data_IF_108424875520
#
_entry.id   IF_108424875520
#
_cell.length_a   1.000
_cell.length_b   1.000
_cell.length_c   1.000
_cell.angle_alpha   90.00
_cell.angle_beta   90.00
_cell.angle_gamma   90.00
#
_symmetry.space_group_name_H-M   'P 1'
#
loop_
_entity.id
_entity.type
_entity.pdbx_description
1 polymer ?
#
# COMPACT_ATOMS: atom_id res chain seq x y z
N UNK A 1 -1.07 26.81 44.59
CA UNK A 1 -1.61 28.21 43.67
C UNK A 1 -0.69 28.76 42.90
N UNK A 2 0.06 29.22 43.37
CA UNK A 2 1.27 29.59 42.43
C UNK A 2 2.18 29.58 41.48
N UNK A 3 2.09 27.85 41.90
CA UNK A 3 3.23 27.08 41.15
C UNK A 3 2.16 26.37 39.91
N UNK A 4 0.29 26.18 40.22
CA UNK A 4 0.23 26.01 39.25
C UNK A 4 -0.23 26.93 38.05
N UNK A 5 -0.20 28.10 38.17
CA UNK A 5 -0.22 29.36 37.44
C UNK A 5 1.17 29.37 36.29
N UNK A 6 2.21 29.06 37.27
CA UNK A 6 3.37 29.22 36.40
C UNK A 6 3.15 27.98 35.66
N UNK A 7 2.94 26.98 36.04
CA UNK A 7 3.14 25.69 34.67
C UNK A 7 1.93 25.77 33.86
N UNK A 8 0.84 26.12 34.17
CA UNK A 8 -0.44 26.54 33.12
C UNK A 8 0.02 27.80 31.76
N UNK A 9 0.94 29.19 32.68
CA UNK A 9 1.39 30.10 31.82
C UNK A 9 2.38 29.33 30.81
N UNK A 10 3.48 28.51 31.29
CA UNK A 10 4.80 28.15 30.28
C UNK A 10 4.02 26.99 29.56
N UNK A 11 3.04 25.94 29.61
CA UNK A 11 2.07 25.47 29.01
C UNK A 11 1.53 25.93 27.71
N UNK A 12 1.01 26.92 27.87
CA UNK A 12 0.20 28.04 26.86
C UNK A 12 1.81 28.48 26.02
N UNK A 13 2.55 29.15 26.76
CA UNK A 13 3.69 29.87 25.48
C UNK A 13 4.21 28.91 25.15
N UNK A 14 4.48 27.36 25.40
CA UNK A 14 5.12 26.31 24.31
C UNK A 14 4.07 26.07 23.40
N UNK A 15 2.83 25.74 23.64
CA UNK A 15 1.68 25.64 22.96
C UNK A 15 1.46 26.31 21.75
N UNK A 16 1.91 28.12 22.50
CA UNK A 16 1.37 28.98 20.94
C UNK A 16 2.77 29.12 20.18
N UNK A 17 4.00 28.93 20.97
CA UNK A 17 5.19 29.04 20.51
C UNK A 17 5.11 28.21 19.61
N UNK A 18 4.61 26.94 19.41
CA UNK A 18 4.71 25.42 18.20
C UNK A 18 3.16 25.81 17.60
N UNK A 19 2.18 26.78 17.94
CA UNK A 19 1.38 27.43 16.83
C UNK A 19 1.91 28.27 15.83
N UNK A 20 2.72 29.31 16.46
CA UNK A 20 2.97 30.22 15.51
C UNK A 20 4.70 29.74 14.55
N UNK A 21 5.12 29.03 14.89
CA UNK A 21 6.04 28.23 14.25
C UNK A 21 5.99 27.63 12.77
N UNK A 22 4.65 27.03 13.15
CA UNK A 22 3.97 26.37 11.88
C UNK A 22 3.11 27.00 10.94
N UNK A 23 2.63 28.67 11.17
CA UNK A 23 1.77 29.17 10.61
C UNK A 23 2.91 30.36 9.73
N UNK A 24 4.58 30.23 10.09
CA UNK A 24 5.00 31.20 9.33
C UNK A 24 5.44 30.78 7.87
N UNK A 25 5.30 29.35 7.88
CA UNK A 25 5.79 28.07 6.57
C UNK A 25 4.35 28.03 5.66
N UNK A 26 3.23 28.81 5.71
CA UNK A 26 1.97 28.34 4.90
C UNK A 26 1.75 27.13 4.86
N UNK A 27 1.70 26.38 5.67
CA UNK A 27 1.45 24.93 6.07
C UNK A 27 -0.09 25.33 6.90
N UNK A 28 -0.81 24.09 6.78
CA UNK A 28 -2.05 23.91 7.55
C UNK A 28 -1.76 23.93 8.84
N UNK A 29 -2.39 24.54 9.92
CA UNK A 29 -2.16 25.13 11.29
C UNK A 29 -2.19 23.00 11.91
N UNK A 30 -1.02 23.42 12.85
CA UNK A 30 -1.01 21.86 13.92
C UNK A 30 -2.19 21.35 14.54
N UNK A 31 -3.35 22.32 14.94
CA UNK A 31 -4.26 22.37 15.30
C UNK A 31 -5.71 21.62 14.70
N UNK A 32 -4.62 22.32 13.12
CA UNK A 32 -6.16 21.65 11.63
C UNK A 32 -5.63 20.42 11.81
N UNK A 33 -4.63 20.07 11.74
CA UNK A 33 -4.00 18.54 10.87
C UNK A 33 -3.98 18.02 12.11
N UNK A 34 -3.97 17.73 13.89
CA UNK A 34 -4.79 17.39 15.21
C UNK A 34 -6.19 16.88 14.67
N UNK A 35 -6.81 18.31 13.85
CA UNK A 35 -8.51 18.40 14.36
C UNK A 35 -9.03 16.92 13.67
N UNK A 36 -8.31 17.28 11.73
CA UNK A 36 -8.35 16.48 11.16
C UNK A 36 -8.30 14.73 11.09
N UNK A 37 -7.22 15.07 11.33
CA UNK A 37 -6.60 13.48 11.81
C UNK A 37 -8.02 12.81 12.97
N UNK A 38 -8.51 13.67 14.06
CA UNK A 38 -9.23 13.06 15.34
C UNK A 38 -10.52 13.05 14.43
N UNK A 39 -11.09 13.55 13.24
CA UNK A 39 -11.95 13.43 12.42
C UNK A 39 -12.11 12.34 11.49
N UNK A 40 -11.19 11.76 11.09
CA UNK A 40 -10.94 11.05 10.48
C UNK A 40 -10.88 9.64 10.72
N UNK A 41 -10.09 9.81 12.22
CA UNK A 41 -10.47 8.15 13.30
C UNK A 41 -11.46 8.04 13.78
N UNK A 42 -12.40 9.06 13.74
CA UNK A 42 -13.98 8.61 13.93
C UNK A 42 -14.56 8.23 12.63
N UNK A 43 -14.09 7.98 11.51
CA UNK A 43 -15.24 8.10 10.42
C UNK A 43 -15.16 6.39 10.41
N UNK A 44 -16.37 6.08 9.18
CA UNK A 44 -16.55 4.76 9.19
C UNK A 44 -15.66 3.37 9.16
N UNK A 45 -15.48 2.34 9.26
CA UNK A 45 -14.63 1.28 9.12
C UNK A 45 -15.53 0.71 7.81
N UNK A 46 -14.32 0.84 7.12
CA UNK A 46 -14.16 0.22 5.35
C UNK A 46 -13.53 -1.12 5.43
N UNK A 47 -13.60 -2.14 4.77
CA UNK A 47 -13.06 -3.13 3.91
C UNK A 47 -13.27 -2.90 2.82
N UNK A 48 -12.18 -2.63 2.34
CA UNK A 48 -11.86 -2.81 0.62
C UNK A 48 -11.26 -3.96 0.18
N UNK A 49 -11.90 -4.73 -0.90
CA UNK A 49 -11.12 -5.92 -1.60
C UNK A 49 -10.89 -5.93 -3.00
N UNK A 50 -9.49 -6.18 -3.18
CA UNK A 50 -9.69 -6.32 -4.51
C UNK A 50 -8.39 -6.33 -5.07
N UNK A 51 -7.77 -5.69 -6.21
CA UNK A 51 -6.32 -5.75 -6.66
C UNK A 51 -5.91 -4.57 -7.60
N UNK A 52 -5.17 -4.67 -8.26
CA UNK A 52 -4.39 -3.83 -9.29
C UNK A 52 -4.96 -2.06 -9.32
N UNK A 53 -4.95 -1.39 -10.26
CA UNK A 53 -5.09 0.17 -10.24
C UNK A 53 -6.47 0.52 -9.80
N UNK A 54 -7.63 -0.66 -9.76
CA UNK A 54 -8.67 -0.41 -9.15
C UNK A 54 -9.14 0.12 -8.01
N UNK A 55 -8.36 -0.75 -7.01
CA UNK A 55 -8.37 -0.97 -5.24
C UNK A 55 -7.67 0.32 -4.98
N UNK A 56 -6.56 0.99 -5.67
CA UNK A 56 -5.34 2.12 -5.24
C UNK A 56 -5.84 3.09 -5.58
N UNK A 57 -7.12 3.19 -6.69
CA UNK A 57 -7.33 4.55 -6.95
C UNK A 57 -9.01 4.82 -5.82
N UNK A 58 -9.62 3.54 -5.68
CA UNK A 58 -10.64 3.28 -4.51
C UNK A 58 -10.22 4.07 -3.37
N UNK A 59 -9.14 3.52 -2.76
CA UNK A 59 -8.14 3.73 -1.54
C UNK A 59 -8.20 5.35 -1.35
N UNK A 60 -7.22 5.96 -2.19
CA UNK A 60 -6.77 7.28 -2.66
C UNK A 60 -8.47 8.51 -2.39
N UNK A 61 -9.39 7.45 -2.51
CA UNK A 61 -10.73 8.13 -2.49
C UNK A 61 -11.11 8.49 -0.64
N UNK A 62 -11.23 7.20 -0.22
CA UNK A 62 -11.60 6.70 0.64
C UNK A 62 -10.70 7.74 1.93
N UNK A 63 -9.64 7.87 2.04
CA UNK A 63 -8.48 8.37 2.59
C UNK A 63 -8.64 9.55 3.39
N UNK A 64 -9.87 10.39 2.37
CA UNK A 64 -9.97 11.45 2.49
C UNK A 64 -11.51 12.18 3.66
N UNK A 65 -12.20 10.55 3.72
CA UNK A 65 -12.94 10.32 5.10
C UNK A 65 -12.91 9.90 6.01
N UNK A 66 -12.06 8.83 6.32
CA UNK A 66 -11.49 7.95 6.94
C UNK A 66 -10.24 7.23 7.11
N UNK A 67 -9.84 6.99 8.50
CA UNK A 67 -8.66 6.20 8.44
C UNK A 67 -8.81 5.16 8.89
N UNK A 68 -10.20 4.65 9.10
CA UNK A 68 -10.71 3.33 9.17
C UNK A 68 -10.70 2.40 8.01
N UNK A 69 -9.78 2.32 7.43
CA UNK A 69 -9.30 1.57 6.08
C UNK A 69 -8.74 0.06 6.16
N UNK A 70 -9.51 -0.94 5.68
CA UNK A 70 -8.47 -2.20 5.58
C UNK A 70 -9.05 -2.33 4.31
N UNK A 71 -7.29 -2.78 3.55
CA UNK A 71 -7.45 -3.29 2.21
C UNK A 71 -7.10 -4.64 2.11
N UNK A 72 -8.06 -5.18 1.45
CA UNK A 72 -7.70 -6.88 0.83
C UNK A 72 -7.62 -6.64 -0.33
N UNK A 73 -6.14 -7.08 -0.64
CA UNK A 73 -5.28 -7.00 -1.89
C UNK A 73 -4.94 -8.67 -2.48
N UNK A 74 -5.64 -8.57 -3.71
CA UNK A 74 -5.21 -9.98 -4.68
C UNK A 74 -3.61 -10.00 -4.74
N UNK A 75 -3.33 -11.51 -4.73
CA UNK A 75 -1.90 -11.44 -4.97
C UNK A 75 -1.64 -12.72 -6.04
N UNK A 76 -2.56 -12.24 -7.40
CA UNK A 76 -2.62 -12.92 -8.64
C UNK A 76 -1.46 -12.62 -9.42
N UNK A 77 -0.80 -11.27 -9.54
CA UNK A 77 0.09 -10.96 -10.23
C UNK A 77 1.24 -11.45 -10.69
N UNK A 78 1.43 -12.11 -11.83
CA UNK A 78 2.36 -12.71 -12.25
C UNK A 78 3.21 -11.57 -13.01
N UNK A 79 3.24 -10.58 -13.72
CA UNK A 79 3.90 -9.64 -14.49
C UNK A 79 5.24 -8.93 -14.55
N UNK A 80 5.58 -9.15 -15.34
CA UNK A 80 6.87 -7.50 -15.33
C UNK A 80 7.61 -7.91 -13.61
N UNK A 81 7.69 -6.87 -13.21
CA UNK A 81 8.49 -7.01 -11.76
C UNK A 81 8.37 -7.68 -10.92
N UNK A 82 6.89 -8.23 -10.28
CA UNK A 82 6.47 -8.81 -9.75
C UNK A 82 6.74 -10.24 -9.45
N UNK A 83 6.03 -10.59 -11.15
CA UNK A 83 6.06 -11.87 -11.39
C UNK A 83 7.61 -12.60 -10.85
N UNK A 84 8.87 -11.56 -11.82
CA UNK A 84 10.08 -12.22 -11.69
C UNK A 84 10.43 -12.11 -10.10
N UNK A 85 10.19 -11.45 -8.94
CA UNK A 85 10.94 -11.29 -7.95
C UNK A 85 9.62 -12.77 -7.24
N UNK A 86 8.75 -13.23 -7.41
CA UNK A 86 7.53 -13.96 -7.00
C UNK A 86 8.65 -15.42 -6.93
N UNK A 87 8.87 -15.50 -8.64
CA UNK A 87 9.85 -16.81 -9.22
C UNK A 87 10.95 -17.00 -8.30
N UNK A 88 11.94 -15.71 -8.42
CA UNK A 88 13.34 -15.63 -7.52
C UNK A 88 13.07 -15.63 -6.34
N UNK A 89 12.86 -15.07 -5.61
CA UNK A 89 12.73 -14.80 -4.04
C UNK A 89 11.26 -15.81 -3.50
N UNK A 90 10.60 -16.47 -3.79
CA UNK A 90 9.66 -17.27 -3.80
C UNK A 90 8.45 -16.31 -2.41
N UNK A 91 8.22 -14.85 -2.64
CA UNK A 91 7.55 -14.63 -1.73
C UNK A 91 6.12 -14.21 -2.91
N UNK A 92 5.26 -13.64 -2.31
CA UNK A 92 3.72 -12.99 -2.58
C UNK A 92 4.12 -11.90 -3.73
N UNK A 93 3.46 -11.35 -4.58
CA UNK A 93 4.12 -10.28 -5.90
C UNK A 93 3.51 -8.84 -5.48
N UNK A 94 4.93 -8.55 -5.02
CA UNK A 94 4.72 -6.84 -4.54
C UNK A 94 3.59 -5.86 -4.76
N UNK A 95 3.34 -5.89 -6.00
CA UNK A 95 2.72 -4.81 -6.99
C UNK A 95 1.46 -4.49 -6.67
N UNK A 96 0.53 -5.11 -6.31
CA UNK A 96 -0.63 -4.59 -5.73
C UNK A 96 -0.38 -4.01 -4.50
N UNK A 97 0.39 -4.92 -3.80
CA UNK A 97 0.37 -4.50 -2.55
C UNK A 97 0.80 -3.13 -2.48
N UNK A 98 2.16 -3.36 -2.89
CA UNK A 98 3.00 -1.41 -2.96
C UNK A 98 1.48 -0.48 -3.35
N UNK A 99 0.95 -0.91 -4.84
CA UNK A 99 0.47 0.24 -5.34
C UNK A 99 -0.82 0.46 -4.04
N UNK A 100 -1.08 -0.08 -3.34
CA UNK A 100 -2.14 0.37 -1.85
C UNK A 100 -1.69 0.96 -0.74
N UNK A 101 -0.17 0.54 -0.80
CA UNK A 101 0.56 1.33 0.61
C UNK A 101 1.04 2.65 -0.23
N UNK A 102 1.55 2.81 -1.60
CA UNK A 102 1.50 4.36 -2.00
C UNK A 102 0.04 5.15 -2.09
N UNK A 103 -0.91 4.56 -2.49
CA UNK A 103 -2.01 5.23 -2.21
C UNK A 103 -2.42 5.34 -0.74
N UNK A 104 -2.31 4.59 0.26
CA UNK A 104 -2.77 5.23 1.41
C UNK A 104 -1.63 5.76 2.67
N UNK A 105 -0.34 6.25 1.36
CA UNK A 105 0.68 6.83 2.41
C UNK A 105 -0.26 8.74 2.76
N UNK A 106 0.36 9.12 3.79
CA UNK A 106 0.59 10.85 3.94
C UNK A 106 0.69 11.44 2.97
N UNK A 107 2.29 11.16 2.85
CA UNK A 107 2.82 11.98 1.61
C UNK A 107 2.41 11.29 0.24
N UNK A 108 1.60 11.71 -0.31
CA UNK A 108 1.44 10.37 -1.33
C UNK A 108 2.06 10.98 -2.79
N UNK A 109 2.34 11.82 -3.15
CA UNK A 109 3.10 12.38 -4.07
C UNK A 109 4.12 11.92 -4.50
N UNK A 110 5.14 12.19 -2.91
CA UNK A 110 6.51 12.10 -3.16
C UNK A 110 6.43 10.10 -2.76
N UNK A 111 5.92 9.87 -2.13
CA UNK A 111 5.78 8.26 -2.11
C UNK A 111 5.51 7.55 -3.45
N UNK A 112 4.42 7.73 -3.92
CA UNK A 112 3.82 7.53 -5.12
C UNK A 112 5.14 6.96 -6.25
N UNK A 113 6.03 9.04 -6.39
CA UNK A 113 7.13 8.47 -7.26
C UNK A 113 7.97 7.79 -6.84
N UNK A 114 8.42 7.75 -5.64
CA UNK A 114 9.77 7.02 -5.11
C UNK A 114 9.43 5.46 -5.54
N UNK A 115 8.10 5.09 -4.74
CA UNK A 115 7.66 3.49 -5.18
C UNK A 115 7.11 3.18 -6.86
N UNK A 116 6.90 3.87 -7.51
CA UNK A 116 7.06 3.77 -8.76
C UNK A 116 7.76 4.06 -9.60
N UNK A 117 9.26 4.72 -8.89
CA UNK A 117 10.43 4.31 -9.74
C UNK A 117 10.83 3.64 -10.09
N UNK A 118 10.93 3.32 -11.40
CA UNK A 118 11.79 1.97 -12.25
C UNK A 118 12.85 2.32 -12.58
N UNK A 119 13.39 1.36 -12.25
CA UNK A 119 15.16 0.91 -12.51
C UNK A 119 15.29 1.04 -13.65
N UNK A 120 16.06 1.78 -14.94
CA UNK A 120 16.33 1.87 -16.21
C UNK A 120 17.50 1.34 -16.60
N UNK A 121 18.63 0.92 -15.46
CA UNK A 121 19.71 0.58 -16.17
C UNK A 121 19.92 -0.40 -14.37
N UNK A 122 21.37 -1.15 -14.81
CA UNK A 122 22.05 -2.34 -13.90
C UNK A 122 21.41 -3.62 -13.85
N UNK A 123 22.64 -4.09 -13.85
CA UNK A 123 22.22 -5.93 -13.64
C UNK A 123 21.42 -6.56 -12.70
N UNK A 124 20.52 -7.09 -13.20
CA UNK A 124 19.69 -7.92 -11.83
C UNK A 124 18.36 -6.39 -11.26
N UNK A 125 18.98 -5.13 -11.83
CA UNK A 125 17.75 -4.19 -10.94
C UNK A 125 16.63 -3.84 -12.56
N UNK A 126 17.20 -3.62 -13.53
CA UNK A 126 16.71 -3.14 -14.41
C UNK A 126 14.97 -4.03 -14.75
N UNK A 127 13.78 -2.79 -14.85
CA UNK A 127 12.54 -3.06 -14.99
C UNK A 127 12.19 -3.27 -13.85
N UNK A 128 12.93 -3.69 -12.32
CA UNK A 128 12.09 -3.55 -11.25
C UNK A 128 12.06 -2.16 -10.80
N UNK A 129 10.55 -2.01 -9.97
CA UNK A 129 10.31 -0.86 -9.26
C UNK A 129 10.78 -0.55 -8.01
N UNK A 130 11.49 0.41 -7.38
CA UNK A 130 11.84 0.66 -5.91
C UNK A 130 10.82 -0.17 -5.13
N UNK A 131 9.30 -0.07 -5.25
CA UNK A 131 8.41 -0.24 -4.01
C UNK A 131 8.62 -2.01 -4.35
N UNK A 132 8.81 -2.46 -5.22
CA UNK A 132 8.68 -4.16 -5.34
C UNK A 132 10.07 -4.13 -4.63
N UNK A 133 11.57 -3.84 -4.49
CA UNK A 133 12.32 -4.21 -3.92
C UNK A 133 12.25 -3.62 -2.55
N UNK A 134 12.38 -2.79 -1.87
CA UNK A 134 11.65 -2.50 -0.54
C UNK A 134 11.09 -3.44 -0.14
N UNK A 135 9.79 -3.87 -0.80
CA UNK A 135 9.07 -4.63 -0.10
C UNK A 135 9.57 -6.19 -0.04
N UNK A 136 10.40 -6.85 -1.28
CA UNK A 136 10.76 -7.82 -0.90
C UNK A 136 12.08 -8.04 0.08
N UNK A 137 12.74 -7.00 0.06
CA UNK A 137 13.87 -6.61 1.05
C UNK A 137 13.09 -7.06 2.34
N UNK A 138 12.47 -6.15 2.57
CA UNK A 138 10.92 -6.29 4.21
C UNK A 138 10.85 -7.97 4.39
N UNK A 139 10.06 -8.54 3.34
CA UNK A 139 9.90 -9.72 3.50
C UNK A 139 11.08 -10.59 3.96
N UNK A 140 11.85 -10.40 3.13
CA UNK A 140 13.16 -10.91 3.53
C UNK A 140 13.76 -10.43 5.09
N UNK A 141 13.62 -9.76 6.01
CA UNK A 141 14.09 -9.49 6.93
C UNK A 141 13.15 -9.95 8.32
N UNK A 142 11.42 -9.35 7.92
CA UNK A 142 10.47 -10.03 8.72
C UNK A 142 10.18 -11.64 8.44
N UNK A 143 10.39 -12.43 7.77
CA UNK A 143 10.35 -13.60 7.11
C UNK A 143 8.83 -13.53 6.93
N UNK A 144 7.84 -12.73 6.34
CA UNK A 144 6.62 -13.06 6.12
C UNK A 144 6.00 -11.70 5.71
N UNK A 145 5.21 -11.87 4.49
CA UNK A 145 4.60 -10.66 3.30
C UNK A 145 4.08 -10.08 4.70
N UNK A 146 3.35 -10.59 5.42
CA UNK A 146 2.45 -9.66 6.28
C UNK A 146 3.03 -8.59 7.29
N UNK A 147 4.31 -9.06 8.09
CA UNK A 147 4.81 -8.15 8.56
C UNK A 147 6.16 -7.31 8.31
N UNK A 148 6.36 -7.74 6.70
CA UNK A 148 6.54 -6.79 5.56
C UNK A 148 5.99 -5.85 5.48
N UNK A 149 4.82 -5.79 5.18
CA UNK A 149 3.33 -5.12 4.67
C UNK A 149 3.23 -3.95 5.98
N UNK A 150 3.31 -4.56 7.16
CA UNK A 150 2.93 -4.05 8.48
C UNK A 150 4.19 -3.06 8.32
N UNK A 151 5.23 -3.56 8.61
CA UNK A 151 6.17 -2.84 8.78
C UNK A 151 6.97 -1.46 7.95
N UNK A 152 6.34 -1.99 6.39
CA UNK A 152 6.25 -0.74 5.39
C UNK A 152 5.22 0.36 5.50
N UNK A 153 3.99 -0.30 6.27
CA UNK A 153 3.04 0.75 7.01
C UNK A 153 3.83 1.96 8.15
N UNK A 154 4.40 1.58 9.03
CA UNK A 154 4.85 2.16 10.07
C UNK A 154 6.11 3.18 9.57
N UNK A 155 7.09 2.39 8.59
CA UNK A 155 8.11 3.40 7.94
C UNK A 155 7.42 5.04 6.68
N UNK A 156 6.16 4.15 6.29
CA UNK A 156 5.55 4.72 5.35
C UNK A 156 4.63 6.26 5.97
N UNK A 157 4.17 5.94 7.39
CA UNK A 157 3.07 6.57 8.11
C UNK A 157 1.91 7.06 7.20
N UNK A 158 1.25 5.03 6.83
CA UNK A 158 0.37 4.79 5.55
C UNK A 158 -1.25 5.22 6.85
N UNK A 159 -2.06 5.54 6.20
CA UNK A 159 -3.54 5.73 6.87
C UNK A 159 -4.55 4.35 6.47
N UNK A 160 -4.77 3.33 7.48
CA UNK A 160 -4.93 2.27 7.46
C UNK A 160 -4.49 0.93 7.56
N UNK A 161 -5.16 -0.25 6.90
CA UNK A 161 -4.05 -1.58 7.30
C UNK A 161 -4.72 -1.85 6.00
N UNK A 162 -3.19 -2.59 5.32
CA UNK A 162 -2.80 -3.66 3.93
C UNK A 162 -2.63 -4.79 4.18
N UNK A 163 -3.22 -5.91 3.73
CA UNK A 163 -3.47 -7.07 3.90
C UNK A 163 -3.66 -7.35 3.02
N UNK A 164 -2.68 -9.01 2.17
CA UNK A 164 -2.55 -10.12 1.33
C UNK A 164 -4.01 -10.90 1.37
N UNK A 165 -4.64 -11.03 0.48
CA UNK A 165 -6.09 -11.79 0.57
C UNK A 165 -5.30 -13.60 0.42
N UNK A 166 -4.25 -13.74 0.51
CA UNK A 166 -4.07 -15.04 1.17
C UNK A 166 -2.75 -15.07 1.14
N UNK A 167 -2.05 -16.44 1.72
CA UNK A 167 -0.33 -15.86 1.85
C UNK A 167 0.25 -17.38 1.24
N UNK A 168 -0.47 -18.34 0.68
CA UNK A 168 -0.21 -18.80 -0.56
C UNK A 168 0.05 -18.80 -1.76
N UNK A 169 1.17 -19.32 -2.28
CA UNK A 169 1.22 -19.08 -3.53
C UNK A 169 0.69 -19.40 -5.00
N UNK A 170 -0.69 -18.70 -5.11
CA UNK A 170 -1.85 -18.78 -6.06
C UNK A 170 -1.44 -18.54 -6.97
N UNK A 171 -1.84 -19.23 -8.19
CA UNK A 171 -2.08 -18.66 -9.89
C UNK A 171 -3.41 -18.73 -10.05
N UNK A 172 -3.30 -17.96 -10.99
CA UNK A 172 -4.21 -17.66 -11.45
C UNK A 172 -4.81 -18.53 -13.06
N UNK A 173 -5.56 -19.16 -13.16
CA UNK A 173 -5.71 -20.12 -14.24
C UNK A 173 -7.18 -20.04 -15.00
N UNK A 174 -7.02 -20.20 -16.33
CA UNK A 174 -8.11 -20.02 -17.30
C UNK A 174 -8.58 -21.63 -18.37
N UNK A 175 -9.57 -22.19 -17.97
CA UNK A 175 -9.80 -22.99 -19.25
C UNK A 175 -10.96 -22.56 -20.27
N UNK A 176 -10.72 -22.84 -21.04
CA UNK A 176 -11.39 -21.79 -22.44
C UNK A 176 -12.24 -23.13 -23.20
N UNK A 177 -13.31 -22.90 -24.07
CA UNK A 177 -13.90 -23.41 -24.59
C UNK A 177 -13.54 -24.68 -25.71
N UNK A 178 -12.54 -24.23 -26.43
CA UNK A 178 -11.59 -25.04 -27.09
C UNK A 178 -10.57 -26.24 -26.02
N UNK A 179 -10.48 -25.66 -24.87
CA UNK A 179 -10.40 -27.38 -24.26
C UNK A 179 -8.64 -26.66 -23.76
N UNK A 180 -8.10 -25.91 -24.02
CA UNK A 180 -6.77 -25.07 -23.72
C UNK A 180 -7.11 -24.86 -22.10
N UNK A 181 -5.89 -25.30 -21.31
CA UNK A 181 -5.96 -24.41 -20.11
C UNK A 181 -4.97 -24.17 -20.07
N UNK A 182 -4.92 -22.40 -19.64
CA UNK A 182 -3.80 -21.65 -19.77
C UNK A 182 -3.80 -20.63 -18.29
N UNK A 183 -2.06 -20.95 -17.83
CA UNK A 183 -1.73 -20.28 -16.58
C UNK A 183 -1.16 -19.27 -16.53
N UNK A 184 -1.78 -18.27 -15.40
CA UNK A 184 -1.05 -17.05 -15.16
C UNK A 184 -1.73 -15.95 -16.06
N UNK A 185 -2.24 -14.57 -14.89
CA UNK A 185 -2.47 -13.33 -15.14
C UNK A 185 -2.24 -12.97 -16.83
N UNK A 186 -1.47 -12.78 -16.57
CA UNK A 186 -0.30 -12.39 -17.85
C UNK A 186 -1.02 -12.81 -19.11
N UNK A 187 -0.96 -14.72 -18.91
CA UNK A 187 -0.77 -15.15 -20.36
C UNK A 187 -2.42 -15.04 -20.43
N UNK A 188 -3.47 -14.87 -20.14
CA UNK A 188 -4.82 -15.25 -20.11
C UNK A 188 -5.51 -14.27 -21.09
N UNK A 189 -5.05 -12.73 -21.22
CA UNK A 189 -5.76 -12.39 -22.45
C UNK A 189 -4.94 -12.73 -23.65
N UNK A 190 -3.56 -12.76 -23.62
CA UNK A 190 -2.80 -13.20 -24.88
C UNK A 190 -3.39 -14.64 -25.60
N UNK A 191 -3.83 -15.44 -24.56
CA UNK A 191 -4.61 -16.89 -25.43
C UNK A 191 -5.65 -16.58 -26.46
N UNK A 192 -6.11 -15.22 -26.38
CA UNK A 192 -6.86 -15.13 -27.30
C UNK A 192 -8.53 -16.60 -27.49
N UNK A 193 -9.66 -16.15 -27.02
CA UNK A 193 -10.68 -16.87 -26.93
C UNK A 193 -11.94 -16.54 -26.09
N UNK A 194 -12.52 -17.53 -25.55
CA UNK A 194 -13.48 -17.50 -24.93
C UNK A 194 -13.44 -18.21 -24.08
N UNK A 195 -13.30 -17.63 -22.56
CA UNK A 195 -13.32 -18.50 -21.58
C UNK A 195 -13.96 -19.14 -20.99
N UNK A 196 -13.91 -20.50 -20.51
CA UNK A 196 -14.99 -21.07 -19.92
C UNK A 196 -15.57 -20.96 -18.65
N UNK A 197 -13.97 -20.72 -17.63
CA UNK A 197 -13.71 -20.89 -16.47
C UNK A 197 -12.24 -20.38 -16.26
N UNK A 198 -12.61 -19.29 -14.85
CA UNK A 198 -11.93 -18.78 -13.62
C UNK A 198 -11.52 -19.76 -12.97
N UNK A 199 -9.90 -20.37 -12.55
CA UNK A 199 -10.23 -20.73 -11.43
C UNK A 199 -8.61 -20.53 -10.56
N UNK A 200 -8.05 -20.38 -9.61
CA UNK A 200 -7.08 -20.68 -8.94
C UNK A 200 -6.19 -22.18 -8.24
N UNK A 201 -5.35 -22.11 -8.37
CA UNK A 201 -4.05 -23.01 -8.59
C UNK A 201 -3.33 -22.95 -7.19
N UNK A 202 -3.23 -23.28 -5.82
CA UNK A 202 -4.10 -24.44 -5.55
C UNK A 202 -5.46 -24.28 -5.50
N UNK A 203 -6.37 -24.75 -5.45
CA UNK A 203 -7.73 -24.46 -5.17
C UNK A 203 -8.03 -24.49 -3.74
#
# INVERSE_FOLDING_TARGET
LIGSAIFFKGWQKTTLSIMDMDNKKGNISVLEKLYRRRKLNKGAKIVAIGGGTGLSMLLRGIKKYTNNVTAIVTVGDDGGSSGRLREEMGILPPGDIRNCIAALADDEDMITELFQYRFKNGEGLEGHSFGNLFLTALCSITGDMVRAVKESSNVLNIRGVVLPATLDDMKLAASFEDGRIIHGESNIPEAHGKIKRLFTEPE
#
